data_IF_902236679455
#
_entry.id   IF_902236679455
#
_cell.length_a   1.000
_cell.length_b   1.000
_cell.length_c   1.000
_cell.angle_alpha   90.00
_cell.angle_beta   90.00
_cell.angle_gamma   90.00
#
_symmetry.space_group_name_H-M   'P 1'
#
loop_
_entity.id
_entity.type
_entity.pdbx_description
1 polymer ?
#
# COMPACT_ATOMS: atom_id res chain seq x y z
N UNK A 1 12.96 15.71 27.92
CA UNK A 1 11.88 16.43 26.98
C UNK A 1 12.62 16.46 25.48
N UNK A 2 13.97 17.24 25.75
CA UNK A 2 15.01 18.03 24.56
C UNK A 2 15.66 16.24 24.10
N UNK A 3 16.30 15.60 25.61
CA UNK A 3 17.18 14.42 24.59
C UNK A 3 16.16 12.94 24.13
N UNK A 4 14.64 13.19 23.99
CA UNK A 4 13.96 12.75 23.29
C UNK A 4 13.54 13.08 21.96
N UNK A 5 13.60 14.72 21.89
CA UNK A 5 13.49 15.10 20.90
C UNK A 5 14.57 15.32 19.54
N UNK A 6 15.83 15.46 20.16
CA UNK A 6 16.89 15.46 19.63
C UNK A 6 17.56 13.97 18.97
N UNK A 7 16.79 13.01 20.00
CA UNK A 7 16.99 11.79 19.28
C UNK A 7 16.27 11.51 17.94
N UNK A 8 14.94 11.97 18.07
CA UNK A 8 13.98 12.24 17.12
C UNK A 8 15.04 12.77 15.57
N UNK A 9 15.31 14.11 16.15
CA UNK A 9 15.78 14.19 15.09
C UNK A 9 16.72 13.54 14.39
N UNK A 10 17.71 13.12 15.25
CA UNK A 10 18.84 12.13 14.55
C UNK A 10 18.29 10.88 13.87
N UNK A 11 17.42 9.76 14.04
CA UNK A 11 16.37 9.36 13.36
C UNK A 11 16.28 9.85 12.00
N UNK A 12 15.40 10.70 12.24
CA UNK A 12 14.91 11.35 11.39
C UNK A 12 15.86 11.92 10.11
N UNK A 13 17.00 12.55 10.50
CA UNK A 13 17.75 13.01 10.09
C UNK A 13 18.83 11.65 8.99
N UNK A 14 19.01 10.45 10.10
CA UNK A 14 19.69 9.29 9.60
C UNK A 14 18.55 8.56 8.59
N UNK A 15 17.61 8.84 8.79
CA UNK A 15 16.37 8.28 7.33
C UNK A 15 16.11 6.27 8.35
N UNK A 16 16.40 6.56 9.25
CA UNK A 16 15.93 5.48 10.07
C UNK A 16 14.34 5.04 10.69
N UNK A 17 13.71 6.66 10.83
CA UNK A 17 12.25 7.07 10.95
C UNK A 17 12.49 7.35 9.33
N UNK A 18 11.41 6.79 9.07
CA UNK A 18 11.04 7.16 6.98
C UNK A 18 9.89 7.98 7.18
N UNK A 19 9.29 7.74 8.05
CA UNK A 19 7.61 8.68 7.76
C UNK A 19 7.11 8.55 9.38
N UNK A 20 5.87 9.03 9.38
CA UNK A 20 4.96 8.85 10.05
C UNK A 20 3.68 8.65 9.82
N UNK A 21 2.64 8.02 10.32
CA UNK A 21 1.55 7.69 9.46
C UNK A 21 0.25 6.71 10.09
N UNK A 22 -1.10 6.91 10.23
CA UNK A 22 -1.97 6.31 11.22
C UNK A 22 -2.52 5.10 10.44
N UNK A 23 -2.55 4.08 11.18
CA UNK A 23 -3.18 2.70 10.44
C UNK A 23 -4.90 3.12 10.92
N UNK A 24 -5.71 3.21 9.87
CA UNK A 24 -7.17 3.10 10.07
C UNK A 24 -7.81 2.39 9.49
N UNK A 25 -8.85 1.67 10.48
CA UNK A 25 -9.96 0.97 10.16
C UNK A 25 -11.23 1.37 8.97
N UNK A 26 -10.94 1.53 8.12
CA UNK A 26 -11.92 2.50 7.27
C UNK A 26 -13.45 1.75 7.27
N UNK A 27 -13.22 0.27 7.70
CA UNK A 27 -14.98 -0.31 7.31
C UNK A 27 -14.98 0.56 8.66
N UNK A 28 -14.71 0.65 9.56
CA UNK A 28 -15.74 1.48 10.60
C UNK A 28 -15.81 2.83 10.42
N UNK A 29 -15.55 3.71 9.61
CA UNK A 29 -15.70 5.02 9.18
C UNK A 29 -16.89 4.87 8.44
N UNK A 30 -17.26 3.97 7.60
CA UNK A 30 -18.58 3.79 6.59
C UNK A 30 -18.02 4.62 5.12
N UNK A 31 -16.67 4.53 5.13
CA UNK A 31 -16.05 5.24 3.74
C UNK A 31 -15.63 4.06 3.13
N UNK A 32 -15.85 4.05 1.97
CA UNK A 32 -15.49 2.67 0.78
C UNK A 32 -13.94 3.24 0.48
N UNK A 33 -13.16 2.28 1.04
CA UNK A 33 -11.41 2.64 0.25
C UNK A 33 -11.36 0.71 -0.87
N UNK A 34 -10.77 0.38 -1.37
CA UNK A 34 -10.58 -0.64 -2.08
C UNK A 34 -9.09 -0.66 -2.23
N UNK A 35 -8.17 -1.88 -1.49
CA UNK A 35 -7.11 -2.36 -1.23
C UNK A 35 -6.60 -2.93 -2.12
N UNK A 36 -5.98 -3.12 -3.32
CA UNK A 36 -5.20 -4.29 -3.95
C UNK A 36 -3.46 -4.26 -3.64
N UNK A 37 -3.15 -5.81 -3.88
CA UNK A 37 -2.32 -6.67 -4.11
C UNK A 37 -1.51 -6.62 -5.70
N UNK A 38 -0.57 -6.08 -6.13
CA UNK A 38 -0.66 -6.38 -7.24
C UNK A 38 0.75 -6.81 -7.75
N UNK A 39 1.37 -7.76 -8.54
CA UNK A 39 2.21 -8.24 -8.78
C UNK A 39 2.59 -7.60 -10.11
N UNK A 40 4.00 -7.50 -10.74
CA UNK A 40 4.56 -7.01 -11.63
C UNK A 40 5.57 -8.01 -12.27
N UNK A 41 5.56 -7.76 -13.01
CA UNK A 41 6.78 -8.98 -13.73
C UNK A 41 7.51 -7.21 -15.05
N UNK A 42 8.93 -7.71 -14.54
CA UNK A 42 9.20 -7.10 -15.24
C UNK A 42 10.51 -7.34 -16.13
N UNK A 43 10.66 -6.74 -17.65
CA UNK A 43 12.46 -7.15 -18.15
C UNK A 43 13.57 -6.30 -17.85
N UNK A 44 14.47 -5.94 -17.00
CA UNK A 44 14.91 -5.19 -16.60
C UNK A 44 15.89 -4.52 -17.90
N UNK A 45 16.14 -3.63 -18.31
CA UNK A 45 16.99 -2.75 -19.30
C UNK A 45 18.31 -2.95 -18.73
N UNK A 46 19.15 -3.15 -19.91
CA UNK A 46 20.70 -3.30 -19.67
C UNK A 46 21.14 -1.75 -18.99
N UNK A 47 21.74 -2.03 -17.99
CA UNK A 47 22.07 -0.82 -16.92
C UNK A 47 21.27 0.02 -15.87
N UNK A 48 19.28 -0.50 -16.08
CA UNK A 48 18.60 -0.21 -15.24
C UNK A 48 18.80 -0.59 -14.24
N UNK A 49 18.40 -1.96 -14.33
CA UNK A 49 17.76 -2.70 -13.06
C UNK A 49 16.95 -2.70 -12.63
N UNK A 50 16.11 -2.67 -11.57
CA UNK A 50 14.66 -3.14 -11.24
C UNK A 50 14.18 -1.35 -10.62
N UNK A 51 15.37 -0.66 -9.95
CA UNK A 51 14.98 0.62 -9.01
C UNK A 51 14.54 1.17 -9.83
N UNK A 52 14.88 1.58 -10.92
CA UNK A 52 14.35 2.48 -12.12
C UNK A 52 12.76 2.09 -12.35
N UNK A 53 12.43 1.47 -12.47
CA UNK A 53 11.35 0.38 -12.64
C UNK A 53 10.39 0.94 -11.44
N UNK A 54 10.79 -0.14 -9.86
CA UNK A 54 10.32 0.60 -8.93
C UNK A 54 10.07 1.99 -8.72
N UNK A 55 10.87 2.87 -8.92
CA UNK A 55 10.76 4.35 -8.75
C UNK A 55 9.88 4.92 -9.66
N UNK A 56 9.91 5.05 -10.70
CA UNK A 56 8.93 5.08 -11.95
C UNK A 56 6.91 4.85 -11.11
N UNK A 57 7.15 3.50 -10.62
CA UNK A 57 5.88 3.02 -9.96
C UNK A 57 5.76 3.56 -8.65
N UNK A 58 6.46 3.89 -7.57
CA UNK A 58 6.14 3.97 -6.22
C UNK A 58 6.17 5.79 -6.10
N UNK A 59 6.28 6.51 -7.33
CA UNK A 59 5.96 7.92 -7.53
C UNK A 59 4.23 8.42 -7.75
N UNK A 60 3.67 7.16 -7.95
CA UNK A 60 2.01 7.53 -8.07
C UNK A 60 1.28 7.52 -6.44
N UNK A 61 0.20 8.57 -6.43
CA UNK A 61 0.08 8.79 -5.00
C UNK A 61 -1.12 7.48 -4.38
N UNK A 62 -1.79 6.66 -5.46
CA UNK A 62 -2.36 5.44 -5.18
C UNK A 62 -1.58 4.30 -4.77
N UNK A 63 -0.20 4.37 -5.05
CA UNK A 63 1.09 3.50 -4.42
C UNK A 63 1.49 3.79 -2.77
N UNK A 64 0.58 2.23 -2.41
CA UNK A 64 1.19 2.71 -0.71
C UNK A 64 2.35 1.91 -0.20
N UNK A 65 3.06 0.71 -1.13
CA UNK A 65 4.03 0.33 -0.67
C UNK A 65 4.44 -0.53 -2.36
N UNK A 66 5.80 -0.77 -2.04
CA UNK A 66 6.37 -1.22 -3.43
C UNK A 66 7.69 -2.19 -2.71
N UNK A 67 7.50 -3.34 -3.10
CA UNK A 67 8.75 -3.74 -2.22
C UNK A 67 9.02 -4.86 -3.94
N UNK A 68 10.17 -5.29 -3.99
CA UNK A 68 11.23 -5.91 -4.67
C UNK A 68 10.83 -7.57 -3.84
N UNK A 69 10.66 -8.52 -4.79
CA UNK A 69 10.60 -9.53 -4.38
C UNK A 69 11.60 -10.47 -4.69
N UNK A 70 11.97 -11.73 -4.27
CA UNK A 70 13.07 -13.00 -4.61
C UNK A 70 12.77 -13.55 -5.06
N UNK A 71 11.43 -14.25 -5.62
CA UNK A 71 11.08 -15.46 -6.43
C UNK A 71 9.67 -15.17 -6.47
N UNK A 72 8.80 -16.31 -7.97
CA UNK A 72 7.57 -16.37 -8.11
C UNK A 72 6.94 -16.12 -9.14
N UNK A 73 7.86 -15.95 -10.24
CA UNK A 73 7.61 -15.23 -11.48
C UNK A 73 7.37 -13.70 -11.61
N UNK A 74 6.87 -13.06 -10.63
CA UNK A 74 7.44 -11.57 -10.74
C UNK A 74 7.87 -11.01 -9.87
N UNK A 75 8.44 -9.75 -10.16
CA UNK A 75 9.63 -9.00 -9.75
C UNK A 75 9.06 -8.01 -8.27
N UNK A 76 7.93 -7.18 -8.63
CA UNK A 76 7.49 -6.44 -7.64
C UNK A 76 6.03 -6.52 -6.73
N UNK A 77 6.13 -6.58 -5.86
CA UNK A 77 4.55 -6.36 -5.53
C UNK A 77 4.58 -5.16 -4.83
N UNK A 78 3.12 -4.66 -5.43
CA UNK A 78 2.97 -3.22 -5.18
C UNK A 78 1.56 -2.80 -4.67
N UNK A 79 1.07 -2.51 -3.51
CA UNK A 79 0.04 -2.08 -2.86
C UNK A 79 -0.76 -1.14 -3.43
N UNK A 80 -1.78 -0.69 -3.95
CA UNK A 80 -2.45 0.23 -4.38
C UNK A 80 -3.79 0.80 -3.96
N UNK A 81 -4.27 1.66 -3.19
CA UNK A 81 -5.63 2.42 -2.85
C UNK A 81 -6.41 3.17 -3.56
N UNK A 82 -7.28 2.85 -3.78
CA UNK A 82 -8.57 3.28 -4.61
C UNK A 82 -10.07 3.64 -3.69
N UNK A 83 -11.26 4.42 -4.32
CA UNK A 83 -12.15 4.27 -4.08
C UNK A 83 -13.13 3.64 -4.34
N UNK A 84 -12.71 2.45 -5.64
CA UNK A 84 -13.86 1.23 -6.04
C UNK A 84 -12.63 0.85 -6.95
N UNK A 85 -12.82 -1.01 -7.34
CA UNK A 85 -12.56 -1.78 -7.81
C UNK A 85 -12.49 -1.32 -9.41
N UNK A 86 -13.04 -0.64 -9.53
CA UNK A 86 -12.77 -0.12 -11.04
C UNK A 86 -11.58 0.96 -11.20
N UNK A 87 -11.89 1.83 -10.31
CA UNK A 87 -10.74 2.73 -9.91
C UNK A 87 -9.37 2.25 -10.19
N UNK A 88 -9.37 0.96 -9.39
CA UNK A 88 -7.98 0.37 -9.12
C UNK A 88 -7.64 -0.28 -10.34
N UNK A 89 -8.81 -0.75 -10.67
CA UNK A 89 -7.79 -1.66 -12.30
C UNK A 89 -7.68 -0.79 -13.11
N UNK A 90 -8.43 0.23 -13.38
CA UNK A 90 -8.01 1.26 -14.34
C UNK A 90 -6.50 1.80 -14.44
N UNK A 91 -6.74 2.22 -13.08
CA UNK A 91 -5.36 2.82 -12.63
C UNK A 91 -4.17 1.54 -13.03
N UNK A 92 -4.43 0.12 -13.05
CA UNK A 92 -3.37 -1.01 -12.98
C UNK A 92 -3.36 -0.78 -14.93
N UNK A 93 -4.10 -0.68 -15.88
CA UNK A 93 -4.23 -0.78 -17.09
C UNK A 93 -3.76 0.39 -17.50
N UNK A 94 -4.32 1.62 -17.18
CA UNK A 94 -3.74 3.44 -17.73
C UNK A 94 -2.38 3.15 -16.96
N UNK A 95 -1.68 3.02 -15.79
CA UNK A 95 -0.73 3.29 -15.38
C UNK A 95 0.72 2.58 -15.05
N UNK A 96 0.00 1.35 -14.54
CA UNK A 96 1.19 0.46 -14.75
C UNK A 96 1.20 -0.54 -15.77
N UNK A 97 0.55 -1.25 -16.22
CA UNK A 97 0.91 -1.98 -16.91
C UNK A 97 1.75 -1.11 -18.58
N UNK A 98 1.42 0.04 -18.66
CA UNK A 98 1.80 0.92 -19.82
C UNK A 98 3.43 1.30 -19.70
N UNK A 99 4.14 0.99 -18.39
CA UNK A 99 5.36 1.31 -17.87
C UNK A 99 5.90 0.55 -18.90
N UNK A 100 7.56 1.52 -19.49
CA UNK A 100 8.22 -0.05 -20.26
C UNK A 100 9.03 -0.18 -19.13
N UNK A 101 9.52 -1.80 -19.55
CA UNK A 101 9.66 -3.15 -19.00
C UNK A 101 8.63 -4.00 -17.93
N UNK A 102 7.45 -3.24 -18.37
CA UNK A 102 6.41 -4.20 -17.40
C UNK A 102 5.86 -4.97 -18.51
N UNK A 103 5.69 -6.43 -18.76
CA UNK A 103 5.46 -7.18 -19.24
C UNK A 103 4.45 -8.40 -18.75
N UNK A 104 3.84 -7.85 -17.66
CA UNK A 104 2.87 -8.20 -17.01
C UNK A 104 2.71 -7.92 -15.91
N UNK A 105 0.96 -7.95 -15.88
CA UNK A 105 0.38 -7.66 -13.96
C UNK A 105 -0.46 -8.38 -13.82
N UNK A 106 -0.60 -8.45 -12.13
CA UNK A 106 -1.52 -9.30 -11.31
C UNK A 106 -2.41 -9.17 -10.02
N UNK A 107 -3.09 -8.71 -10.47
CA UNK A 107 -3.88 -7.60 -9.35
C UNK A 107 -4.88 -8.85 -8.49
N UNK A 108 -4.85 -8.55 -7.36
CA UNK A 108 -5.11 -9.33 -6.19
C UNK A 108 -6.72 -7.99 -5.38
N UNK A 109 -7.50 -8.18 -5.49
CA UNK A 109 -8.51 -7.55 -4.45
C UNK A 109 -8.36 -7.65 -2.95
N UNK A 110 -8.15 -6.88 -2.19
CA UNK A 110 -8.17 -7.66 -0.60
C UNK A 110 -9.64 -7.24 -0.47
N UNK A 111 -9.98 -8.60 0.05
CA UNK A 111 -11.69 -8.44 0.80
C UNK A 111 -12.04 -8.24 1.71
N UNK A 112 -10.91 -8.43 2.96
CA UNK A 112 -11.24 -8.06 3.85
C UNK A 112 -9.64 -8.37 4.67
N UNK A 113 -9.09 -7.01 5.27
CA UNK A 113 -8.05 -7.04 6.78
C UNK A 113 -8.51 -7.29 7.88
N UNK A 114 -7.80 -8.14 8.61
CA UNK A 114 -7.77 -9.31 9.37
C UNK A 114 -6.99 -8.25 10.61
N UNK A 115 -5.75 -7.78 10.07
CA UNK A 115 -4.63 -7.86 10.64
C UNK A 115 -3.71 -6.65 9.78
N UNK A 116 -3.21 -5.68 10.42
CA UNK A 116 -2.39 -4.64 9.77
C UNK A 116 -1.04 -4.46 10.07
N UNK A 117 0.02 -4.05 10.15
CA UNK A 117 0.83 -3.57 10.88
C UNK A 117 0.69 -3.95 12.69
N UNK A 118 0.87 -5.06 12.51
CA UNK A 118 0.93 -5.68 14.20
C UNK A 118 -0.67 -5.63 14.67
N UNK A 119 -1.24 -4.97 14.25
CA UNK A 119 -2.49 -4.16 15.36
C UNK A 119 -4.14 -5.41 14.19
N UNK A 120 -4.69 -5.56 14.71
CA UNK A 120 -5.69 -6.58 14.94
C UNK A 120 -6.97 -5.75 14.63
N UNK A 121 -7.76 -5.61 13.62
CA UNK A 121 -8.51 -4.82 13.10
C UNK A 121 -10.03 -4.93 13.59
N UNK A 122 -10.84 -4.77 14.38
CA UNK A 122 -11.99 -5.37 15.49
C UNK A 122 -13.09 -4.78 14.59
N UNK A 123 -14.04 -5.34 14.89
CA UNK A 123 -15.58 -4.80 14.03
C UNK A 123 -16.15 -3.68 15.09
N UNK A 124 -16.26 -3.04 15.24
CA UNK A 124 -17.17 -1.51 15.43
C UNK A 124 -17.87 -2.00 16.49
N UNK A 125 -17.64 -1.80 17.69
CA UNK A 125 -19.13 -2.33 18.95
C UNK A 125 -20.02 -1.21 18.57
N UNK A 126 -21.15 -2.06 18.19
CA UNK A 126 -22.43 -1.48 18.51
C UNK A 126 -22.63 -1.05 20.14
N UNK A 127 -23.11 0.31 20.48
CA UNK A 127 -23.50 0.78 22.00
C UNK A 127 -24.92 0.08 22.65
N UNK A 128 -24.62 -0.09 23.68
CA UNK A 128 -25.77 -0.58 24.02
C UNK A 128 -26.91 0.40 24.10
N UNK A 129 -27.11 1.15 23.80
CA UNK A 129 -27.93 2.54 23.78
C UNK A 129 -28.79 1.95 22.29
N UNK A 130 -28.17 1.37 21.53
CA UNK A 130 -28.37 1.14 19.76
C UNK A 130 -28.76 0.20 20.01
N UNK A 131 -28.49 -0.95 20.74
CA UNK A 131 -29.23 -2.39 20.76
C UNK A 131 -30.80 -2.20 22.14
N UNK A 132 -30.70 -1.11 22.44
CA UNK A 132 -32.31 -1.02 23.36
C UNK A 132 -33.19 -0.38 22.57
N UNK A 133 -33.24 0.40 21.50
CA UNK A 133 -33.94 1.19 21.12
C UNK A 133 -34.21 -0.08 19.67
N UNK A 134 -33.89 -0.99 19.40
CA UNK A 134 -34.53 -1.83 18.30
C UNK A 134 -35.31 -2.69 18.78
#
# INVERSE_FOLDING_TARGET
VEEVREAIRDYEEKNIIAGYTTLINWENTGKETVTALIEVKITPQRGEGFDKVAERIYKFDQVKACYLMSSGGFDLTVIVEGKTMREVAMFVSEKLAVQDNVIGTATHFVLKKYKEHGTVFKEKKVSNREVIFI
#
